data_IF_190959002362
#
_entry.id   IF_190959002362
#
_cell.length_a   1.000
_cell.length_b   1.000
_cell.length_c   1.000
_cell.angle_alpha   90.00
_cell.angle_beta   90.00
_cell.angle_gamma   90.00
#
_symmetry.space_group_name_H-M   'P 1'
#
loop_
_entity.id
_entity.type
_entity.pdbx_description
1 polymer ?
#
# COMPACT_ATOMS: atom_id res chain seq x y z
N UNK A 1 20.54 -2.80 0.29
CA UNK A 1 19.93 -1.39 0.31
C UNK A 1 20.11 -0.89 1.57
N UNK A 2 20.46 0.75 1.12
CA UNK A 2 21.36 1.78 1.74
C UNK A 2 20.35 2.15 2.38
N UNK A 3 20.30 2.24 3.79
CA UNK A 3 19.03 3.48 4.73
C UNK A 3 19.19 4.92 3.92
N UNK A 4 20.25 5.43 3.48
CA UNK A 4 19.92 6.84 2.72
C UNK A 4 19.67 6.33 1.22
N UNK A 5 19.39 5.32 0.62
CA UNK A 5 18.42 5.44 -0.69
C UNK A 5 16.87 6.04 -0.49
N UNK A 6 17.18 6.91 -1.72
CA UNK A 6 15.77 7.45 -2.31
C UNK A 6 15.09 6.61 -2.99
N UNK A 7 13.99 6.57 -3.21
CA UNK A 7 12.69 6.23 -3.82
C UNK A 7 11.94 7.33 -4.22
N UNK A 8 11.28 7.68 -5.59
CA UNK A 8 10.98 8.90 -5.92
C UNK A 8 9.34 8.23 -6.87
N UNK A 9 8.80 9.00 -6.71
CA UNK A 9 7.09 8.45 -7.07
C UNK A 9 5.95 9.45 -7.15
N UNK A 10 4.93 9.46 -7.98
CA UNK A 10 3.82 9.68 -7.82
C UNK A 10 2.93 9.77 -8.57
N UNK A 11 1.58 10.33 -9.30
CA UNK A 11 0.22 10.08 -9.86
C UNK A 11 0.73 10.12 -11.02
N UNK A 12 -0.76 9.40 -11.32
CA UNK A 12 -0.62 9.58 -12.83
C UNK A 12 -0.39 10.61 -13.62
N UNK A 13 -1.01 11.81 -13.27
CA UNK A 13 -0.67 12.82 -14.02
C UNK A 13 0.64 13.63 -13.76
N UNK A 14 1.43 13.86 -12.73
CA UNK A 14 2.24 13.87 -12.15
C UNK A 14 2.15 14.93 -11.42
N UNK A 15 1.00 15.51 -10.68
CA UNK A 15 0.66 16.21 -9.63
C UNK A 15 1.57 16.44 -8.45
N UNK A 16 0.79 14.96 -8.12
CA UNK A 16 1.58 14.81 -7.08
C UNK A 16 2.99 13.66 -6.89
N UNK A 17 3.62 14.43 -6.11
CA UNK A 17 4.88 13.67 -5.97
C UNK A 17 5.69 13.35 -4.69
N UNK A 18 6.16 12.52 -4.45
CA UNK A 18 6.47 11.84 -3.18
C UNK A 18 8.56 11.15 -3.42
N UNK A 19 8.61 11.23 -2.35
CA UNK A 19 9.89 9.76 -2.40
C UNK A 19 10.39 9.41 -0.85
N UNK A 20 10.67 8.42 -1.04
CA UNK A 20 10.94 7.61 0.32
C UNK A 20 11.95 7.37 0.56
N UNK A 21 12.70 7.45 2.17
CA UNK A 21 13.92 7.12 2.20
C UNK A 21 14.55 5.67 2.65
N UNK A 22 14.88 4.61 2.83
CA UNK A 22 15.56 4.25 3.08
C UNK A 22 14.70 2.99 2.71
N UNK A 23 15.17 1.33 3.80
CA UNK A 23 14.59 -0.09 3.55
C UNK A 23 12.90 0.75 3.91
N UNK A 24 12.23 -0.23 3.03
CA UNK A 24 10.81 -0.26 4.16
C UNK A 24 10.82 -1.14 5.02
N UNK A 25 9.45 -1.08 6.33
CA UNK A 25 9.63 -1.70 7.14
C UNK A 25 8.32 -2.95 6.64
N UNK A 26 7.91 -2.94 5.81
CA UNK A 26 6.79 -4.58 5.63
C UNK A 26 6.37 -3.42 4.23
N UNK A 27 6.45 -4.93 3.58
CA UNK A 27 5.70 -4.95 1.78
C UNK A 27 5.47 -6.19 2.14
N UNK A 28 3.63 -6.10 1.07
CA UNK A 28 2.95 -7.00 0.85
C UNK A 28 1.82 -7.03 -0.19
N UNK A 29 1.22 -8.02 -0.43
CA UNK A 29 0.80 -8.26 -1.85
C UNK A 29 -0.61 -8.63 -1.34
N UNK A 30 -1.88 -7.94 -1.20
CA UNK A 30 -3.63 -8.34 -0.66
C UNK A 30 -4.40 -8.32 -1.47
N UNK A 31 -4.99 -9.85 -1.15
CA UNK A 31 -6.04 -9.96 -2.20
C UNK A 31 -7.39 -9.27 -1.67
N UNK A 32 -7.36 -8.72 -0.58
CA UNK A 32 -8.35 -8.32 0.08
C UNK A 32 -9.39 -7.90 -0.77
N UNK A 33 -11.16 -7.68 -1.02
CA UNK A 33 -11.65 -6.73 -1.57
C UNK A 33 -11.42 -4.94 -1.73
N UNK A 34 -10.69 -4.54 -0.39
CA UNK A 34 -10.54 -3.16 -0.24
C UNK A 34 -9.63 -2.73 -0.90
N UNK A 35 -8.58 -3.68 -1.43
CA UNK A 35 -7.30 -3.34 -2.25
C UNK A 35 -8.06 -4.08 -4.05
N UNK A 36 -8.90 -4.65 -4.27
CA UNK A 36 -9.43 -4.89 -5.70
C UNK A 36 -10.14 -3.83 -5.85
N UNK A 37 -11.10 -3.39 -4.59
CA UNK A 37 -11.84 -1.40 -5.05
C UNK A 37 -10.62 -0.77 -5.58
N UNK A 38 -9.93 -0.71 -4.48
CA UNK A 38 -8.92 0.49 -4.58
C UNK A 38 -8.01 0.68 -6.20
N UNK A 39 -7.63 -0.65 -6.48
CA UNK A 39 -6.75 -1.02 -7.77
C UNK A 39 -7.84 -1.14 -8.64
N UNK A 40 -8.67 -1.93 -8.72
CA UNK A 40 -9.61 -2.02 -9.74
C UNK A 40 -9.11 -3.34 -10.51
N UNK A 41 -8.23 -4.16 -9.84
CA UNK A 41 -7.41 -5.61 -10.37
C UNK A 41 -7.76 -6.42 -9.12
N UNK A 42 -7.14 -7.80 -9.45
CA UNK A 42 -6.82 -8.70 -8.93
C UNK A 42 -6.33 -8.94 -7.12
N UNK A 43 -5.45 -7.83 -6.86
CA UNK A 43 -4.89 -7.41 -5.49
C UNK A 43 -4.12 -6.27 -5.90
N UNK A 44 -3.77 -5.77 -4.33
CA UNK A 44 -2.85 -4.49 -4.57
C UNK A 44 -1.22 -4.72 -3.53
N UNK A 45 -0.06 -3.69 -3.91
CA UNK A 45 0.86 -3.78 -3.17
C UNK A 45 0.99 -3.05 -2.42
N UNK A 46 1.24 -3.15 -1.24
CA UNK A 46 1.65 -1.90 0.15
C UNK A 46 2.84 -1.96 0.24
N UNK A 47 3.87 -1.03 0.25
CA UNK A 47 5.13 -0.57 0.48
C UNK A 47 4.89 0.11 1.57
N UNK A 48 5.15 -0.60 3.25
CA UNK A 48 4.93 0.84 4.30
C UNK A 48 5.84 1.11 4.88
N UNK A 49 6.19 2.44 4.73
CA UNK A 49 7.11 2.82 5.81
C UNK A 49 7.38 3.87 7.16
N UNK A 50 7.76 3.92 7.68
CA UNK A 50 7.62 5.10 8.60
C UNK A 50 7.31 6.56 8.18
N UNK A 51 6.34 7.23 9.18
CA UNK A 51 5.60 8.66 8.21
C UNK A 51 6.56 9.30 8.19
N UNK A 52 7.72 9.34 8.75
CA UNK A 52 8.64 10.21 8.60
C UNK A 52 10.23 10.10 7.90
N UNK A 53 9.97 8.87 7.21
CA UNK A 53 10.73 8.04 6.11
C UNK A 53 10.09 8.60 4.81
N UNK A 54 8.64 9.59 4.73
CA UNK A 54 8.29 9.52 3.59
C UNK A 54 7.77 11.23 3.22
N UNK A 55 8.28 12.21 2.32
CA UNK A 55 8.27 13.56 1.80
C UNK A 55 7.40 13.52 0.89
N UNK A 56 5.83 13.92 1.32
CA UNK A 56 5.04 14.07 0.23
C UNK A 56 5.15 15.74 -0.18
N UNK A 57 5.17 16.20 -1.87
CA UNK A 57 5.46 17.14 -2.32
C UNK A 57 4.33 17.27 -2.43
N UNK A 58 4.66 18.30 -3.93
CA UNK A 58 2.90 19.75 -4.40
C UNK A 58 2.34 18.28 -4.72
N UNK A 59 0.96 18.78 -5.10
CA UNK A 59 0.21 18.53 -5.13
C UNK A 59 -1.20 18.22 -4.18
N UNK A 60 -2.72 18.05 -4.70
CA UNK A 60 -3.82 18.13 -3.93
C UNK A 60 -4.20 16.53 -3.42
N UNK A 61 -4.15 16.12 -2.56
CA UNK A 61 -4.33 14.91 -1.96
C UNK A 61 -5.35 14.98 -1.23
N UNK A 62 -6.64 13.93 -1.74
CA UNK A 62 -7.86 13.85 -0.93
C UNK A 62 -8.20 12.60 -0.28
N UNK A 63 -8.91 12.69 0.83
CA UNK A 63 -8.95 11.47 1.70
C UNK A 63 -10.51 10.67 1.95
N UNK A 64 -10.39 9.38 1.88
CA UNK A 64 -11.57 8.86 2.19
C UNK A 64 -11.16 7.90 3.31
N UNK A 65 -11.96 7.79 3.90
CA UNK A 65 -12.23 6.70 5.25
C UNK A 65 -13.14 5.58 5.44
N UNK A 66 -12.80 4.70 5.81
CA UNK A 66 -13.92 3.28 5.94
C UNK A 66 -12.89 3.04 6.72
N UNK A 67 -14.22 2.08 7.47
CA UNK A 67 -14.24 0.96 8.59
C UNK A 67 -13.79 -0.58 7.82
N UNK A 68 -12.96 -1.38 8.30
CA UNK A 68 -12.40 -2.61 7.56
C UNK A 68 -13.06 -3.64 8.53
N UNK A 69 -13.28 -4.96 7.78
CA UNK A 69 -14.59 -5.61 8.80
C UNK A 69 -13.90 -6.28 10.17
N UNK A 70 -12.63 -6.24 10.38
CA UNK A 70 -11.85 -6.40 11.47
C UNK A 70 -12.27 -4.82 12.50
N UNK A 71 -12.78 -4.12 12.26
CA UNK A 71 -12.52 -2.58 12.84
C UNK A 71 -12.05 -2.22 13.03
N UNK A 72 -10.98 -1.68 12.04
CA UNK A 72 -9.95 -0.59 12.07
C UNK A 72 -10.36 0.68 11.05
N UNK A 73 -9.73 1.49 11.09
CA UNK A 73 -10.24 2.29 10.52
C UNK A 73 -8.74 2.50 9.11
N UNK A 74 -9.72 2.86 8.16
CA UNK A 74 -8.60 2.86 7.04
C UNK A 74 -8.83 4.01 6.35
N UNK A 75 -7.44 5.02 5.75
CA UNK A 75 -7.82 6.12 5.31
C UNK A 75 -6.52 6.09 4.24
N UNK A 76 -7.68 6.09 3.03
CA UNK A 76 -6.74 6.49 1.54
C UNK A 76 -6.67 7.99 1.29
N UNK A 77 -5.23 8.00 0.83
CA UNK A 77 -5.13 9.49 -0.05
C UNK A 77 -4.94 9.39 -1.80
N UNK A 78 -5.68 10.09 -1.91
CA UNK A 78 -5.63 10.07 -3.67
C UNK A 78 -5.43 11.43 -4.32
N UNK A 79 -5.01 11.31 -5.71
CA UNK A 79 -4.65 12.63 -6.23
C UNK A 79 -6.30 13.26 -6.77
N UNK A 80 -6.49 14.68 -6.59
CA UNK A 80 -7.87 15.03 -6.58
C UNK A 80 -8.02 16.02 -8.16
N UNK A 81 -6.41 15.53 -8.68
CA UNK A 81 -6.88 15.62 -10.27
C UNK A 81 -7.05 14.39 -11.15
N UNK A 82 -5.93 13.58 -11.01
CA UNK A 82 -6.03 12.27 -11.69
C UNK A 82 -6.68 11.00 -10.97
N UNK A 83 -7.31 11.17 -9.71
CA UNK A 83 -7.83 9.70 -8.79
C UNK A 83 -6.63 8.86 -8.73
N UNK A 84 -5.41 8.84 -8.80
CA UNK A 84 -4.01 7.63 -8.37
C UNK A 84 -4.30 7.62 -7.20
N UNK A 85 -4.36 6.55 -6.54
CA UNK A 85 -4.69 6.08 -5.07
C UNK A 85 -3.19 5.62 -4.89
N UNK A 86 -2.35 6.49 -3.73
CA UNK A 86 -0.89 6.73 -3.28
C UNK A 86 -0.58 6.38 -2.17
N UNK A 87 -1.21 6.55 -0.83
CA UNK A 87 -0.88 6.38 0.17
C UNK A 87 -2.01 5.95 1.03
N UNK A 88 -1.94 5.04 2.38
CA UNK A 88 -3.18 5.21 3.16
C UNK A 88 -2.10 4.41 4.59
N UNK A 89 -3.36 5.12 5.89
CA UNK A 89 -3.35 4.80 7.28
C UNK A 89 -3.66 4.08 7.87
N UNK A 90 -3.53 2.96 8.64
CA UNK A 90 -4.74 1.83 9.49
C UNK A 90 -4.50 2.21 10.60
N UNK A 91 -5.39 2.38 11.17
CA UNK A 91 -5.43 2.41 12.52
C UNK A 91 -4.19 1.58 13.37
N UNK A 92 -4.50 0.23 13.38
CA UNK A 92 -3.47 -0.56 13.73
C UNK A 92 -2.30 -0.40 13.59
N UNK A 93 -1.70 0.07 12.28
CA UNK A 93 -0.38 0.31 11.96
C UNK A 93 -0.04 1.75 12.42
N UNK A 94 0.25 2.21 13.66
CA UNK A 94 0.45 3.59 14.21
C UNK A 94 2.08 4.18 13.53
N UNK A 95 1.82 5.24 13.28
CA UNK A 95 3.21 5.98 12.82
C UNK A 95 3.59 4.78 11.25
N UNK A 96 2.89 4.22 10.79
CA UNK A 96 3.17 3.78 9.08
C UNK A 96 2.01 4.43 8.04
N UNK A 97 2.53 4.65 6.70
CA UNK A 97 2.27 5.15 5.87
C UNK A 97 2.58 3.91 4.80
N UNK A 98 1.56 3.47 4.07
CA UNK A 98 1.10 2.57 3.11
C UNK A 98 1.50 3.48 2.28
N UNK A 99 2.11 2.88 1.04
CA UNK A 99 2.31 3.57 -0.31
C UNK A 99 2.13 2.76 -1.47
N UNK A 100 1.02 2.63 -2.26
CA UNK A 100 0.77 2.09 -3.50
C UNK A 100 2.07 1.32 -4.60
N UNK A 101 2.57 0.29 -4.83
CA UNK A 101 4.18 0.03 -4.79
C UNK A 101 3.91 0.42 -6.33
N UNK A 102 2.97 0.22 -6.99
CA UNK A 102 3.38 0.75 -8.49
C UNK A 102 3.57 2.21 -8.86
N UNK A 103 2.96 2.93 -7.92
CA UNK A 103 3.24 4.32 -8.12
C UNK A 103 4.48 4.80 -7.91
N UNK A 104 5.86 4.02 -6.99
CA UNK A 104 7.07 4.31 -7.54
C UNK A 104 7.48 4.27 -9.07
N UNK A 105 8.77 5.19 -9.43
CA UNK A 105 9.19 5.49 -10.35
C UNK A 105 9.85 4.76 -10.67
N UNK A 106 10.07 4.64 -12.32
CA UNK A 106 10.32 2.88 -13.13
C UNK A 106 11.93 3.03 -12.22
N UNK A 107 12.53 1.90 -12.46
CA UNK A 107 12.23 0.55 -12.00
C UNK A 107 11.03 0.67 -10.06
N UNK A 108 9.87 0.69 -11.22
CA UNK A 108 8.99 0.44 -9.71
C UNK A 108 8.98 -0.33 -8.73
N UNK A 109 9.45 -1.49 -9.06
CA UNK A 109 9.40 -2.80 -8.03
C UNK A 109 10.66 -3.42 -7.40
N UNK A 110 10.85 -2.22 -7.31
CA UNK A 110 12.72 -2.19 -6.60
C UNK A 110 12.88 -2.71 -5.45
N UNK A 111 11.20 -3.13 -4.56
CA UNK A 111 11.70 -3.89 -3.85
C UNK A 111 11.26 -5.40 -3.27
N UNK A 112 11.46 -6.11 -2.49
CA UNK A 112 10.74 -7.81 -2.66
C UNK A 112 9.36 -7.89 -2.24
N UNK A 113 8.35 -8.36 -2.40
CA UNK A 113 7.51 -9.01 -1.89
C UNK A 113 7.61 -9.73 -0.52
N UNK A 114 7.29 -9.49 1.00
CA UNK A 114 7.72 -10.37 1.86
C UNK A 114 6.29 -10.97 2.49
N UNK A 115 5.20 -10.73 2.13
CA UNK A 115 3.87 -11.28 2.92
C UNK A 115 2.59 -11.60 1.35
N UNK A 116 1.98 -12.52 1.85
CA UNK A 116 0.95 -12.27 0.78
C UNK A 116 -0.11 -12.35 1.52
N UNK A 117 -1.49 -11.70 1.77
CA UNK A 117 -2.68 -11.70 2.47
C UNK A 117 -3.99 -11.51 1.99
N UNK A 118 -4.75 -12.41 2.74
CA UNK A 118 -6.24 -12.37 2.26
C UNK A 118 -6.07 -13.02 1.13
N UNK A 119 -5.88 -14.68 1.07
CA UNK A 119 -5.89 -15.62 -0.13
C UNK A 119 -7.05 -15.78 -0.10
N UNK A 120 -7.99 -16.01 0.77
CA UNK A 120 -9.19 -16.62 0.85
C UNK A 120 -10.39 -15.85 -0.39
N UNK A 121 -9.58 -14.46 -0.91
CA UNK A 121 -10.27 -13.51 -2.03
C UNK A 121 -9.31 -13.88 -3.15
N UNK A 122 -8.28 -14.46 -3.48
CA UNK A 122 -7.26 -14.43 -4.24
C UNK A 122 -7.93 -15.01 -5.92
N UNK A 123 -7.88 -14.70 -6.93
CA UNK A 123 -8.16 -14.94 -7.96
C UNK A 123 -7.38 -16.13 -8.19
N UNK A 124 -7.99 -17.31 -8.97
CA UNK A 124 -7.27 -18.54 -9.25
C UNK A 124 -6.37 -18.23 -10.53
N UNK A 125 -6.20 -17.03 -11.33
CA UNK A 125 -5.25 -17.17 -12.40
C UNK A 125 -4.04 -16.36 -11.41
N UNK A 126 -4.23 -16.39 -10.08
CA UNK A 126 -3.17 -15.32 -9.55
C UNK A 126 -2.31 -16.23 -9.23
N UNK A 127 -0.88 -16.35 -9.05
CA UNK A 127 0.30 -17.07 -8.55
C UNK A 127 1.24 -16.51 -7.78
N UNK A 128 1.48 -16.17 -6.64
CA UNK A 128 2.25 -15.40 -5.83
C UNK A 128 3.68 -16.59 -4.97
N UNK A 129 4.76 -16.56 -5.90
CA UNK A 129 5.94 -17.00 -4.89
C UNK A 129 6.54 -15.40 -4.17
N UNK A 130 6.31 -15.27 -2.41
CA UNK A 130 6.96 -15.15 -1.57
C UNK A 130 7.21 -15.92 0.21
N UNK A 131 7.98 -15.13 1.09
CA UNK A 131 8.11 -16.33 2.20
C UNK A 131 7.38 -16.76 2.68
N UNK A 132 6.07 -15.67 3.37
CA UNK A 132 4.95 -15.71 4.44
C UNK A 132 3.75 -15.32 3.46
N UNK A 133 2.85 -16.35 3.30
CA UNK A 133 1.61 -16.68 2.82
C UNK A 133 0.13 -16.66 4.05
N UNK A 134 -0.59 -15.67 3.61
CA UNK A 134 -1.74 -16.14 4.82
C UNK A 134 -3.16 -15.50 4.16
N UNK A 135 -4.03 -17.03 5.26
CA UNK A 135 -5.52 -16.75 4.38
C UNK A 135 -6.19 -15.71 4.84
N UNK A 136 -5.97 -14.72 5.86
CA UNK A 136 -6.46 -13.49 6.10
C UNK A 136 -5.34 -12.21 6.60
N UNK A 137 -4.89 -12.25 7.85
CA UNK A 137 -3.89 -11.54 8.29
C UNK A 137 -3.14 -12.09 9.59
N UNK A 138 -2.09 -11.79 9.90
CA UNK A 138 -1.33 -12.30 11.03
C UNK A 138 -2.60 -12.00 12.24
N UNK A 139 -2.93 -10.22 12.30
CA UNK A 139 -3.50 -10.44 13.03
C UNK A 139 -5.01 -10.14 13.19
N UNK A 140 -5.58 -10.95 12.47
CA UNK A 140 -7.02 -11.07 11.72
C UNK A 140 -7.97 -11.38 13.04
N UNK A 141 -8.71 -10.60 13.31
CA UNK A 141 -9.58 -10.83 14.19
C UNK A 141 -11.26 -11.15 14.14
N UNK A 142 -11.96 -11.66 13.21
CA UNK A 142 -13.32 -11.48 12.69
C UNK A 142 -14.24 -10.52 13.81
N UNK A 143 -14.93 -9.62 13.33
CA UNK A 143 -16.61 -9.25 14.22
C UNK A 143 -17.21 -10.47 14.58
N UNK A 144 -17.29 -10.34 15.90
CA UNK A 144 -18.50 -11.28 16.42
C UNK A 144 -20.08 -10.36 16.58
#
# INVERSE_FOLDING_TARGET
>A
MNNLEKHSGGCACGKVRYHSIGKPVRTGLCHCRYCQLRTGTAFGISVYFNIDKVKIGPGELKKYSFATENGNKFETNFCTNCGTSLFWEISHLKNLIGIAGGTFDPPSFWFDIERELFKRTKAEFVSINCPESYKESPTYKPRT
#
